data_IF_900883260839
#
_entry.id   IF_900883260839
#
_cell.length_a   1.000
_cell.length_b   1.000
_cell.length_c   1.000
_cell.angle_alpha   90.00
_cell.angle_beta   90.00
_cell.angle_gamma   90.00
#
_symmetry.space_group_name_H-M   'P 1'
#
loop_
_entity.id
_entity.type
_entity.pdbx_description
1 polymer ?
#
# COMPACT_ATOMS: atom_id res chain seq x y z
N UNK A 1 -15.34 -26.98 4.63
CA UNK A 1 -13.96 -26.38 4.77
C UNK A 1 -13.45 -27.20 3.52
N UNK A 2 -13.77 -28.64 3.59
CA UNK A 2 -12.98 -29.25 2.39
C UNK A 2 -13.46 -29.26 1.43
N UNK A 3 -15.03 -29.35 0.94
CA UNK A 3 -15.41 -29.53 -0.22
C UNK A 3 -15.07 -28.37 -0.80
N UNK A 4 -14.83 -26.61 0.00
CA UNK A 4 -15.07 -25.52 -0.63
C UNK A 4 -13.68 -25.17 -1.53
N UNK A 5 -12.56 -26.10 -0.87
CA UNK A 5 -11.05 -26.36 -1.34
C UNK A 5 -10.83 -26.82 -2.36
N UNK A 6 -11.81 -27.75 -2.69
CA UNK A 6 -11.73 -28.65 -4.36
C UNK A 6 -12.49 -28.12 -5.45
N UNK A 7 -13.21 -27.47 -5.47
CA UNK A 7 -13.96 -26.16 -6.47
C UNK A 7 -13.07 -25.14 -6.93
N UNK A 8 -11.82 -25.37 -6.85
CA UNK A 8 -10.67 -24.14 -7.27
C UNK A 8 -10.66 -24.83 -8.47
N UNK A 9 -11.65 -24.62 -9.92
CA UNK A 9 -11.26 -25.39 -10.50
C UNK A 9 -9.75 -25.19 -11.77
N UNK A 10 -9.47 -26.04 -12.62
CA UNK A 10 -7.73 -25.80 -12.59
C UNK A 10 -7.26 -24.87 -13.66
N UNK A 11 -8.60 -24.32 -14.47
CA UNK A 11 -8.27 -22.91 -15.04
C UNK A 11 -7.94 -21.71 -14.08
N UNK A 12 -8.52 -21.89 -13.05
CA UNK A 12 -7.85 -20.78 -11.87
C UNK A 12 -6.93 -20.46 -11.40
N UNK A 13 -6.32 -21.72 -11.18
CA UNK A 13 -4.90 -22.38 -10.90
C UNK A 13 -4.25 -21.47 -11.63
N UNK A 14 -4.40 -22.25 -13.01
CA UNK A 14 -4.11 -22.08 -13.86
C UNK A 14 -3.64 -20.50 -14.14
N UNK A 15 -4.81 -19.49 -14.12
CA UNK A 15 -4.51 -18.12 -14.87
C UNK A 15 -3.47 -17.37 -13.06
N UNK A 16 -4.21 -18.02 -12.12
CA UNK A 16 -2.89 -17.86 -10.71
C UNK A 16 -1.41 -17.96 -11.53
N UNK A 17 -1.64 -19.02 -11.80
CA UNK A 17 0.55 -19.48 -11.63
C UNK A 17 0.34 -18.81 -13.21
N UNK A 18 0.12 -18.56 -14.71
CA UNK A 18 0.19 -17.87 -14.96
C UNK A 18 0.22 -16.08 -14.74
N UNK A 19 -0.65 -15.49 -14.30
CA UNK A 19 -0.08 -14.59 -14.08
C UNK A 19 1.06 -13.94 -12.85
N UNK A 20 1.21 -14.85 -12.20
CA UNK A 20 2.43 -14.60 -11.12
C UNK A 20 3.73 -14.55 -11.84
N UNK A 21 3.24 -15.72 -12.93
CA UNK A 21 4.82 -15.65 -13.79
C UNK A 21 5.08 -14.98 -14.64
N UNK A 22 4.48 -14.23 -15.26
CA UNK A 22 3.76 -12.88 -16.38
C UNK A 22 4.47 -12.01 -15.01
N UNK A 23 3.95 -11.63 -13.97
CA UNK A 23 4.29 -10.62 -13.21
C UNK A 23 5.76 -10.51 -12.75
N UNK A 24 6.38 -11.96 -12.28
CA UNK A 24 7.45 -12.12 -12.24
C UNK A 24 8.93 -12.08 -13.24
N UNK A 25 8.23 -12.54 -14.25
CA UNK A 25 9.47 -12.48 -15.49
C UNK A 25 9.30 -11.17 -15.93
N UNK A 26 8.02 -9.95 -16.25
CA UNK A 26 8.36 -9.28 -16.58
C UNK A 26 8.98 -7.78 -15.67
N UNK A 27 9.05 -8.22 -14.45
CA UNK A 27 9.65 -7.90 -13.39
C UNK A 27 10.98 -7.97 -13.62
N UNK A 28 11.70 -9.21 -13.74
CA UNK A 28 13.02 -9.18 -13.91
C UNK A 28 13.44 -8.92 -15.24
N UNK A 29 12.77 -8.78 -16.12
CA UNK A 29 13.19 -8.01 -17.60
C UNK A 29 13.26 -6.65 -17.36
N UNK A 30 12.21 -5.58 -16.81
CA UNK A 30 12.47 -5.10 -16.37
C UNK A 30 13.96 -4.06 -15.81
N UNK A 31 14.30 -4.94 -14.59
CA UNK A 31 15.83 -4.84 -14.14
C UNK A 31 16.72 -5.12 -14.87
N UNK A 32 16.74 -6.60 -15.69
CA UNK A 32 17.89 -6.06 -16.68
C UNK A 32 17.87 -5.55 -18.01
N UNK A 33 17.03 -4.94 -18.14
CA UNK A 33 16.69 -3.84 -18.95
C UNK A 33 16.57 -2.64 -19.21
N UNK A 34 16.70 -2.27 -17.70
CA UNK A 34 17.16 -1.15 -17.06
C UNK A 34 18.10 0.11 -17.76
N UNK A 35 18.99 -0.70 -18.53
CA UNK A 35 20.14 0.04 -19.41
C UNK A 35 19.38 0.79 -20.58
N UNK A 36 18.18 0.39 -20.79
CA UNK A 36 17.89 1.09 -22.13
C UNK A 36 16.72 2.04 -21.84
N UNK A 37 16.16 1.92 -20.76
CA UNK A 37 15.05 2.50 -19.78
C UNK A 37 15.44 3.50 -18.57
N UNK A 38 16.36 3.18 -18.01
CA UNK A 38 16.75 3.76 -16.95
C UNK A 38 16.58 5.22 -16.91
N UNK A 39 16.94 6.24 -18.03
CA UNK A 39 16.88 7.56 -18.03
C UNK A 39 15.42 8.03 -17.83
N UNK A 40 14.35 7.10 -17.84
CA UNK A 40 13.18 7.88 -17.83
C UNK A 40 12.27 7.29 -16.22
N UNK A 41 12.95 5.73 -16.24
CA UNK A 41 12.56 5.22 -15.18
C UNK A 41 13.47 4.99 -13.74
N UNK A 42 14.32 5.28 -13.68
CA UNK A 42 15.63 5.71 -12.26
C UNK A 42 14.58 6.70 -11.57
N UNK A 43 14.59 6.09 -10.18
CA UNK A 43 14.16 7.44 -9.04
C UNK A 43 15.43 7.49 -8.65
N UNK A 44 15.44 8.90 -8.44
CA UNK A 44 16.20 9.54 -7.59
C UNK A 44 16.96 9.44 -7.02
N UNK A 45 18.28 9.36 -6.24
CA UNK A 45 18.72 9.37 -5.03
C UNK A 45 18.85 9.92 -4.01
N UNK A 46 18.21 11.43 -4.49
CA UNK A 46 18.12 12.36 -3.09
C UNK A 46 17.12 13.08 -3.14
N UNK A 47 16.37 12.92 -1.58
CA UNK A 47 15.31 14.24 -1.90
C UNK A 47 14.49 13.54 -0.31
N UNK A 48 13.82 14.09 0.29
CA UNK A 48 13.09 14.22 1.79
C UNK A 48 12.90 12.98 2.35
N UNK A 49 12.17 12.15 0.89
CA UNK A 49 11.71 10.45 1.20
C UNK A 49 12.98 9.22 0.98
N UNK A 50 13.53 9.79 0.38
CA UNK A 50 14.46 8.81 -0.04
C UNK A 50 15.60 8.03 0.62
N UNK A 51 14.96 6.89 0.58
CA UNK A 51 15.88 6.37 1.77
C UNK A 51 16.99 4.94 0.57
N UNK A 52 17.08 4.72 -0.51
CA UNK A 52 17.66 4.39 -0.86
C UNK A 52 19.26 4.88 -1.66
N UNK A 53 19.98 3.93 -1.88
CA UNK A 53 21.75 4.77 -2.08
C UNK A 53 21.81 4.00 -4.18
N UNK A 54 21.27 3.13 -4.36
CA UNK A 54 21.52 2.70 -5.64
C UNK A 54 20.11 3.66 -6.23
N UNK A 55 20.07 4.35 -7.67
CA UNK A 55 19.10 4.53 -8.74
C UNK A 55 18.69 3.17 -9.29
N UNK A 56 17.00 3.31 -8.77
CA UNK A 56 15.79 1.96 -8.87
C UNK A 56 15.14 2.34 -10.13
N UNK A 57 14.55 1.30 -10.99
CA UNK A 57 13.40 1.36 -11.83
C UNK A 57 12.49 1.30 -11.20
N UNK A 58 11.37 2.79 -11.45
CA UNK A 58 10.05 2.25 -10.40
C UNK A 58 8.79 2.59 -11.04
N UNK A 59 8.87 1.02 -11.90
CA UNK A 59 7.74 1.31 -12.82
C UNK A 59 7.33 -0.33 -13.04
N UNK A 60 7.18 -1.16 -11.72
CA UNK A 60 6.69 -2.35 -11.62
C UNK A 60 5.33 -2.10 -11.68
N UNK A 61 4.62 -1.51 -11.42
CA UNK A 61 3.25 -1.49 -12.05
C UNK A 61 2.97 -2.18 -13.42
N UNK A 62 3.87 -1.89 -14.39
CA UNK A 62 3.43 -2.51 -15.51
C UNK A 62 3.60 -3.48 -15.75
N UNK A 63 4.98 -4.30 -14.58
CA UNK A 63 4.88 -6.05 -14.62
C UNK A 63 3.19 -6.52 -13.95
N UNK A 64 3.15 -6.02 -12.79
CA UNK A 64 1.48 -6.05 -12.18
C UNK A 64 0.47 -5.97 -13.71
N UNK A 65 0.26 -5.15 -14.04
CA UNK A 65 -0.39 -4.82 -15.03
C UNK A 65 -0.47 -6.09 -15.88
N UNK A 66 0.49 -6.09 -16.69
CA UNK A 66 0.64 -6.95 -17.26
C UNK A 66 0.15 -8.59 -16.65
N UNK A 67 0.79 -8.86 -16.19
CA UNK A 67 0.15 -10.23 -15.50
C UNK A 67 -0.90 -10.53 -15.08
N UNK A 68 -2.10 -8.96 -14.44
CA UNK A 68 -3.42 -9.04 -14.40
C UNK A 68 -4.02 -9.42 -15.60
N UNK A 69 -3.25 -9.08 -17.03
CA UNK A 69 -4.17 -9.12 -18.53
C UNK A 69 -4.35 -10.59 -18.43
N UNK A 70 -3.21 -10.98 -18.57
CA UNK A 70 -2.95 -12.36 -18.92
C UNK A 70 -3.40 -13.22 -18.25
N UNK A 71 -3.45 -13.29 -16.55
CA UNK A 71 -4.80 -13.61 -15.92
C UNK A 71 -6.12 -13.77 -15.87
N UNK A 72 -6.64 -12.67 -16.54
CA UNK A 72 -7.58 -12.28 -17.16
C UNK A 72 -8.03 -13.35 -18.66
N UNK A 73 -6.89 -13.13 -19.21
CA UNK A 73 -7.06 -14.04 -20.86
C UNK A 73 -7.26 -15.64 -20.24
N UNK A 74 -6.71 -15.80 -19.71
CA UNK A 74 -6.41 -17.57 -19.15
C UNK A 74 -7.71 -17.99 -17.98
N UNK A 75 -8.43 -16.80 -17.35
CA UNK A 75 -9.91 -17.24 -16.52
C UNK A 75 -10.80 -17.69 -17.03
N UNK A 76 -11.45 -18.38 -16.73
CA UNK A 76 -12.61 -18.80 -17.13
C UNK A 76 -13.26 -17.82 -17.48
N UNK A 77 -14.33 -17.98 -18.56
CA UNK A 77 -15.59 -16.51 -18.71
C UNK A 77 -16.34 -16.23 -17.70
N UNK A 78 -16.81 -16.42 -16.81
CA UNK A 78 -16.94 -16.49 -15.72
C UNK A 78 -16.61 -15.19 -14.81
N UNK A 79 -14.81 -15.96 -14.54
CA UNK A 79 -14.43 -14.86 -13.94
C UNK A 79 -13.82 -13.87 -14.59
N UNK A 80 -13.54 -14.02 -16.40
CA UNK A 80 -13.48 -12.85 -17.10
C UNK A 80 -14.66 -11.78 -16.77
N UNK A 81 -15.69 -11.80 -16.73
CA UNK A 81 -16.90 -11.04 -16.23
C UNK A 81 -16.87 -9.88 -15.06
N UNK A 82 -15.92 -10.62 -13.85
CA UNK A 82 -15.67 -10.05 -12.68
C UNK A 82 -14.08 -8.85 -13.08
N UNK A 83 -13.03 -9.97 -13.74
CA UNK A 83 -11.64 -9.08 -13.69
C UNK A 83 -11.46 -8.45 -14.98
N UNK A 84 -12.87 -8.13 -16.61
CA UNK A 84 -12.16 -7.31 -17.40
C UNK A 84 -12.76 -5.81 -17.00
N UNK A 85 -14.28 -5.72 -16.23
CA UNK A 85 -14.36 -4.76 -15.87
C UNK A 85 -13.51 -3.49 -15.42
N UNK A 86 -12.61 -4.62 -13.93
CA UNK A 86 -11.87 -4.40 -13.19
C UNK A 86 -10.88 -3.80 -13.50
N UNK A 87 -9.77 -4.43 -14.67
CA UNK A 87 -8.92 -4.17 -15.41
C UNK A 87 -9.25 -2.96 -16.24
N UNK A 88 -10.22 -2.67 -16.78
CA UNK A 88 -10.96 -1.75 -17.39
C UNK A 88 -10.83 -0.30 -16.96
N UNK A 89 -11.60 -0.35 -15.85
CA UNK A 89 -11.82 0.96 -15.07
C UNK A 89 -10.42 1.13 -14.12
N UNK A 90 -9.39 0.18 -13.83
CA UNK A 90 -8.32 0.48 -13.46
C UNK A 90 -7.41 2.00 -14.36
N UNK A 91 -7.64 1.69 -15.60
CA UNK A 91 -6.87 2.42 -16.75
C UNK A 91 -6.59 4.21 -16.12
N UNK A 92 -7.42 4.74 -15.57
CA UNK A 92 -7.04 6.14 -15.59
C UNK A 92 -6.16 6.00 -14.66
N UNK A 93 -6.22 5.51 -13.40
CA UNK A 93 -5.91 5.45 -11.76
C UNK A 93 -3.98 4.67 -12.53
N UNK A 94 -3.86 3.67 -13.98
CA UNK A 94 -3.05 2.72 -13.71
C UNK A 94 -1.91 3.94 -14.87
N UNK A 95 -2.18 4.71 -15.75
CA UNK A 95 -2.22 5.54 -16.46
C UNK A 95 -1.56 6.68 -16.14
N UNK A 96 -2.57 7.38 -14.90
CA UNK A 96 -2.13 8.67 -14.26
C UNK A 96 -0.87 8.49 -13.41
N UNK A 97 -0.97 7.73 -12.60
CA UNK A 97 0.22 7.08 -12.33
C UNK A 97 1.56 6.73 -12.89
N UNK A 98 1.52 5.89 -14.14
CA UNK A 98 2.45 5.62 -15.13
C UNK A 98 2.95 7.08 -15.40
N UNK A 99 2.03 7.76 -15.93
CA UNK A 99 2.78 9.30 -16.44
C UNK A 99 3.55 9.82 -15.58
N UNK A 100 3.07 9.82 -14.39
CA UNK A 100 3.86 10.43 -13.12
C UNK A 100 5.41 9.75 -12.96
N UNK A 101 5.40 8.62 -12.94
CA UNK A 101 6.43 7.84 -12.73
C UNK A 101 7.63 7.81 -13.60
N UNK A 102 6.88 8.59 -15.13
CA UNK A 102 7.87 8.58 -16.01
C UNK A 102 8.33 9.96 -16.34
N UNK A 103 7.04 10.92 -15.97
CA UNK A 103 7.96 12.23 -16.37
C UNK A 103 7.81 13.32 -15.27
N UNK A 104 7.32 12.50 -14.06
CA UNK A 104 7.12 13.29 -12.47
C UNK A 104 6.74 15.09 -12.47
N UNK A 105 5.37 15.16 -13.41
CA UNK A 105 4.85 16.23 -13.98
C UNK A 105 3.31 16.33 -13.53
N UNK A 106 2.89 14.95 -13.09
CA UNK A 106 1.37 14.78 -12.45
C UNK A 106 1.12 14.84 -11.50
N UNK A 107 0.24 16.30 -11.37
CA UNK A 107 -0.18 17.07 -10.12
C UNK A 107 -0.95 16.21 -9.17
N UNK A 108 -0.64 16.40 -7.66
CA UNK A 108 -1.42 15.18 -7.15
C UNK A 108 -3.08 15.28 -7.11
N UNK A 109 -3.18 16.61 -7.25
CA UNK A 109 -4.78 16.70 -7.79
C UNK A 109 -5.38 15.97 -8.50
N UNK A 110 -4.58 15.83 -10.05
CA UNK A 110 -4.76 15.28 -11.31
C UNK A 110 -4.94 13.56 -10.92
N UNK A 111 -4.01 13.04 -9.63
CA UNK A 111 -3.68 11.84 -9.70
C UNK A 111 -4.87 11.41 -8.50
N UNK A 112 -5.44 12.22 -7.96
CA UNK A 112 -6.57 11.95 -7.41
C UNK A 112 -7.72 11.58 -7.79
N UNK A 113 -7.84 12.67 -8.78
CA UNK A 113 -9.16 12.48 -9.98
C UNK A 113 -9.20 11.49 -10.68
N UNK A 114 -7.90 11.03 -11.04
CA UNK A 114 -7.41 9.77 -11.73
C UNK A 114 -8.60 8.82 -11.15
N UNK A 115 -7.56 8.55 -9.66
CA UNK A 115 -8.30 7.36 -8.79
C UNK A 115 -9.58 7.15 -8.68
N UNK A 116 -10.55 8.74 -8.39
CA UNK A 116 -11.76 8.66 -8.39
C UNK A 116 -12.58 8.71 -9.36
N UNK A 117 -12.11 8.78 -11.21
CA UNK A 117 -12.56 8.94 -12.26
C UNK A 117 -12.37 6.70 -12.21
N UNK A 118 -11.44 6.48 -11.99
CA UNK A 118 -11.47 4.45 -12.05
C UNK A 118 -12.71 3.99 -11.26
N UNK A 119 -13.24 4.96 -9.90
CA UNK A 119 -14.16 4.21 -9.00
C UNK A 119 -15.49 4.96 -9.91
N UNK A 120 -15.34 5.86 -10.85
CA UNK A 120 -16.75 6.20 -11.53
C UNK A 120 -17.06 5.05 -12.44
N UNK A 121 -15.88 4.84 -13.55
CA UNK A 121 -15.85 3.88 -14.19
C UNK A 121 -16.25 2.70 -14.03
N UNK A 122 -16.16 2.06 -12.63
CA UNK A 122 -16.07 0.94 -12.16
C UNK A 122 -17.47 0.81 -11.97
N UNK A 123 -18.04 1.83 -11.48
CA UNK A 123 -19.23 1.80 -11.37
C UNK A 123 -20.59 1.88 -12.53
N UNK A 124 -19.83 2.45 -13.38
CA UNK A 124 -20.73 2.29 -14.47
C UNK A 124 -20.46 1.34 -15.46
N UNK A 125 -19.75 0.81 -14.99
CA UNK A 125 -19.37 -0.97 -15.74
C UNK A 125 -19.92 -1.94 -15.36
N UNK A 126 -19.84 -1.86 -13.87
CA UNK A 126 -20.59 -3.23 -12.75
C UNK A 126 -21.77 -3.14 -11.87
N UNK A 127 -22.49 -1.36 -12.38
CA UNK A 127 -23.76 -0.84 -11.34
C UNK A 127 -23.10 -1.00 -9.91
N UNK A 128 -22.29 -1.44 -9.47
CA UNK A 128 -21.89 -1.54 -7.84
C UNK A 128 -21.39 -0.20 -7.36
N UNK A 129 -21.99 -0.02 -6.37
CA UNK A 129 -21.77 1.59 -5.22
C UNK A 129 -21.79 1.20 -3.63
N UNK A 130 -21.19 1.68 -2.85
CA UNK A 130 -21.74 1.58 -1.53
C UNK A 130 -23.38 2.26 -0.87
N UNK A 131 -23.95 2.00 -0.73
CA UNK A 131 -25.75 2.00 -0.64
C UNK A 131 -25.48 1.94 1.18
N UNK A 132 -24.35 1.10 1.66
CA UNK A 132 -24.81 0.91 2.98
C UNK A 132 -23.18 0.94 3.65
N UNK A 133 -23.32 1.68 4.75
CA UNK A 133 -21.93 1.71 5.76
C UNK A 133 -22.37 1.45 7.01
N UNK A 134 -23.37 1.02 7.51
CA UNK A 134 -23.88 0.85 9.06
C UNK A 134 -23.85 1.82 9.58
N UNK A 135 -24.01 3.61 9.01
CA UNK A 135 -24.30 4.63 9.49
C UNK A 135 -25.82 5.19 9.36
N UNK A 136 -26.36 5.27 10.49
CA UNK A 136 -27.73 5.54 9.91
C UNK A 136 -27.86 6.74 9.24
N UNK A 137 -27.97 8.09 9.15
CA UNK A 137 -27.26 9.21 8.59
C UNK A 137 -26.79 9.40 7.61
N UNK A 138 -24.95 8.66 7.06
CA UNK A 138 -24.99 8.50 6.21
C UNK A 138 -25.79 7.03 5.46
N UNK A 139 -25.98 6.36 5.73
CA UNK A 139 -26.91 5.61 4.76
C UNK A 139 -28.22 6.17 3.80
N UNK A 140 -28.47 7.06 5.13
CA UNK A 140 -29.83 7.99 4.30
C UNK A 140 -29.84 8.60 3.30
N UNK A 141 -28.42 9.45 3.16
CA UNK A 141 -27.91 10.10 2.37
C UNK A 141 -27.04 9.36 1.24
N UNK A 142 -26.60 8.07 1.46
CA UNK A 142 -26.14 6.94 0.13
C UNK A 142 -27.46 6.44 -0.16
N UNK A 143 -28.48 6.23 0.26
CA UNK A 143 -29.79 6.14 -0.62
C UNK A 143 -29.98 7.05 -2.08
N UNK A 144 -29.55 8.04 -1.96
CA UNK A 144 -29.16 9.07 -3.22
C UNK A 144 -28.04 8.43 -4.32
N UNK A 145 -28.67 7.26 -5.48
CA UNK A 145 -27.50 7.13 -6.21
C UNK A 145 -26.40 7.75 -6.26
N UNK A 146 -26.44 9.21 -7.19
CA UNK A 146 -25.51 10.16 -7.03
C UNK A 146 -24.10 10.24 -6.36
N UNK A 147 -24.63 10.40 -4.61
CA UNK A 147 -24.06 10.40 -3.88
C UNK A 147 -23.43 9.28 -3.64
N UNK A 148 -24.42 7.93 -3.29
CA UNK A 148 -23.63 6.88 -3.19
C UNK A 148 -22.49 6.74 -4.24
N UNK A 149 -22.80 6.94 -5.48
CA UNK A 149 -21.40 6.34 -6.36
C UNK A 149 -20.80 7.66 -6.49
N UNK A 150 -20.67 9.27 -5.94
CA UNK A 150 -19.56 9.92 -5.76
C UNK A 150 -18.83 9.26 -4.24
N UNK A 151 -19.28 9.23 -3.45
CA UNK A 151 -19.15 8.66 -2.16
C UNK A 151 -18.24 7.23 -2.19
N UNK A 152 -18.33 6.18 -3.15
CA UNK A 152 -18.00 5.23 -3.51
C UNK A 152 -16.16 5.32 -4.48
N UNK A 153 -16.54 6.39 -4.98
CA UNK A 153 -15.07 6.96 -6.35
C UNK A 153 -14.31 7.72 -5.02
N UNK A 154 -14.69 8.42 -3.98
CA UNK A 154 -13.85 9.06 -2.86
C UNK A 154 -13.52 8.06 -2.24
N UNK A 155 -13.88 6.69 -1.56
CA UNK A 155 -13.82 6.01 -0.88
C UNK A 155 -13.01 5.18 -1.34
N UNK A 156 -12.87 4.51 -2.67
CA UNK A 156 -12.14 4.03 -3.72
C UNK A 156 -10.31 4.81 -4.15
N UNK A 157 -11.12 5.97 -4.38
CA UNK A 157 -9.29 6.93 -4.90
C UNK A 157 -8.59 7.48 -3.25
N UNK A 158 -9.25 7.34 -2.42
CA UNK A 158 -8.72 7.50 -1.05
C UNK A 158 -7.88 6.55 -0.38
N UNK A 159 -8.08 5.16 -0.78
CA UNK A 159 -7.25 3.96 -0.47
C UNK A 159 -6.26 3.75 -1.70
N UNK A 160 -6.58 4.14 -2.67
CA UNK A 160 -5.99 4.02 -4.08
C UNK A 160 -4.51 5.31 -3.44
N UNK A 161 -5.02 6.36 -3.18
CA UNK A 161 -3.59 7.56 -2.57
C UNK A 161 -3.19 6.88 -1.27
N UNK A 162 -4.21 5.95 -0.61
CA UNK A 162 -3.47 5.48 0.62
C UNK A 162 -2.48 4.84 0.85
N UNK A 163 -2.45 3.66 -0.16
CA UNK A 163 -1.50 2.63 -0.73
C UNK A 163 -0.30 3.47 -1.31
N UNK A 164 -0.59 4.32 -2.34
CA UNK A 164 0.54 5.18 -3.02
C UNK A 164 1.28 5.70 -1.33
N UNK A 165 0.60 6.60 -0.50
CA UNK A 165 1.39 7.25 0.28
C UNK A 165 2.41 6.40 1.47
N UNK A 166 1.70 4.56 1.56
CA UNK A 166 2.52 3.59 2.16
C UNK A 166 3.88 3.37 1.43
N UNK A 167 3.94 2.97 0.25
CA UNK A 167 5.03 3.24 -0.63
C UNK A 167 6.25 3.51 -0.67
N UNK A 168 6.96 3.44 0.64
CA UNK A 168 8.15 4.35 1.14
C UNK A 168 9.11 3.33 1.09
N UNK A 169 8.57 1.82 1.21
CA UNK A 169 9.72 0.34 1.37
C UNK A 169 9.57 -0.32 0.49
N UNK A 170 10.66 -1.23 0.75
CA UNK A 170 10.44 -2.97 -0.21
C UNK A 170 9.73 -3.58 0.26
N UNK A 171 8.45 -4.36 -0.25
CA UNK A 171 7.82 -4.64 -0.11
C UNK A 171 6.24 -4.34 0.57
N UNK A 172 6.34 -2.78 1.41
CA UNK A 172 5.01 -2.51 2.17
C UNK A 172 3.90 -2.63 1.62
N UNK A 173 4.21 -1.67 0.43
CA UNK A 173 2.97 -1.61 -0.32
C UNK A 173 2.15 -2.50 -0.88
N UNK A 174 2.75 -3.55 -1.70
CA UNK A 174 2.40 -4.72 -1.90
C UNK A 174 2.03 -6.03 -1.26
N UNK A 175 2.91 -5.72 -0.08
CA UNK A 175 2.69 -7.13 1.25
C UNK A 175 1.68 -6.55 1.68
N UNK A 176 1.62 -4.98 2.11
CA UNK A 176 -0.12 -4.79 2.60
C UNK A 176 -1.66 -5.03 2.00
N UNK A 177 -1.35 -4.83 0.77
CA UNK A 177 -2.01 -5.33 -0.04
C UNK A 177 -2.69 -6.45 -0.16
N UNK A 178 -1.16 -7.23 -0.44
CA UNK A 178 -1.40 -8.71 -0.22
C UNK A 178 -2.34 -9.38 1.12
N UNK A 179 -2.01 -8.75 2.14
CA UNK A 179 -2.79 -8.84 3.57
C UNK A 179 -4.11 -8.78 3.26
N UNK A 180 -4.65 -7.37 2.80
CA UNK A 180 -5.62 -7.15 2.78
C UNK A 180 -7.09 -8.02 1.78
N UNK A 181 -6.02 -8.03 0.75
CA UNK A 181 -6.63 -8.96 -0.60
C UNK A 181 -7.25 -10.58 -0.15
N UNK A 182 -6.12 -11.11 0.70
CA UNK A 182 -5.99 -12.01 1.49
C UNK A 182 -7.61 -12.16 2.19
N UNK A 183 -7.54 -11.42 2.95
CA UNK A 183 -8.72 -11.57 4.26
C UNK A 183 -10.02 -11.10 3.47
N UNK A 184 -9.89 -9.92 2.45
CA UNK A 184 -11.43 -9.86 1.66
C UNK A 184 -11.50 -11.39 0.89
N UNK A 185 -10.55 -11.90 0.17
CA UNK A 185 -10.71 -13.46 -0.28
C UNK A 185 -11.33 -14.33 0.66
N UNK A 186 -10.90 -14.43 1.94
CA UNK A 186 -11.19 -15.44 2.97
C UNK A 186 -12.72 -14.79 3.67
N UNK A 187 -13.27 -14.05 3.89
CA UNK A 187 -14.62 -13.26 3.72
C UNK A 187 -15.16 -13.78 2.39
N UNK A 188 -15.01 -13.78 1.81
CA UNK A 188 -15.85 -13.82 0.42
C UNK A 188 -16.18 -15.47 0.39
N UNK A 189 -15.02 -16.55 0.74
CA UNK A 189 -14.99 -17.73 0.67
C UNK A 189 -15.97 -18.19 2.07
N UNK A 190 -16.15 -17.85 2.74
CA UNK A 190 -16.70 -17.82 3.65
C UNK A 190 -18.37 -17.41 4.08
N UNK A 191 -18.58 -16.10 3.05
CA UNK A 191 -20.09 -16.17 2.36
C UNK A 191 -20.38 -17.25 1.21
N UNK A 192 -19.48 -17.43 0.79
CA UNK A 192 -19.89 -18.45 -0.29
C UNK A 192 -19.52 -18.20 -1.97
N UNK A 193 -19.04 -16.55 -2.20
CA UNK A 193 -18.76 -16.02 -2.95
C UNK A 193 -17.42 -16.58 -4.02
N UNK A 194 -17.19 -17.90 -4.34
CA UNK A 194 -16.03 -18.29 -4.63
C UNK A 194 -15.44 -17.85 -5.59
N UNK A 195 -16.11 -16.56 -6.28
CA UNK A 195 -16.37 -15.81 -7.62
C UNK A 195 -14.89 -14.55 -6.99
N UNK A 196 -15.28 -14.20 -6.22
CA UNK A 196 -14.96 -12.90 -5.84
C UNK A 196 -13.49 -13.40 -5.23
N UNK A 197 -13.62 -14.24 -4.07
CA UNK A 197 -12.57 -14.93 -3.45
C UNK A 197 -11.53 -15.64 -4.56
N UNK A 198 -11.64 -15.67 -5.68
CA UNK A 198 -10.97 -15.89 -7.15
C UNK A 198 -10.11 -14.94 -7.66
N UNK A 199 -10.80 -14.06 -7.63
CA UNK A 199 -10.79 -12.97 -8.09
C UNK A 199 -8.98 -12.07 -7.26
N UNK A 200 -9.47 -12.37 -5.78
CA UNK A 200 -8.74 -11.44 -4.71
C UNK A 200 -7.52 -12.49 -5.31
N UNK A 201 -7.56 -13.86 -5.13
CA UNK A 201 -6.21 -14.74 -4.92
C UNK A 201 -5.31 -14.77 -6.34
N UNK A 202 -5.81 -14.26 -7.72
CA UNK A 202 -5.94 -13.99 -8.69
C UNK A 202 -4.04 -12.91 -8.63
N UNK A 203 -5.42 -11.37 -8.30
CA UNK A 203 -4.91 -10.56 -7.89
C UNK A 203 -3.66 -10.67 -6.82
N UNK A 204 -3.65 -11.29 -5.65
CA UNK A 204 -2.45 -11.86 -5.11
C UNK A 204 -1.29 -12.64 -5.52
N UNK A 205 -1.42 -13.27 -6.54
CA UNK A 205 -0.48 -13.80 -7.35
C UNK A 205 0.37 -13.08 -7.55
N UNK A 206 -0.51 -12.40 -8.97
CA UNK A 206 0.16 -11.66 -9.42
C UNK A 206 0.92 -10.27 -8.63
N UNK A 207 0.62 -10.19 -7.43
CA UNK A 207 1.01 -9.10 -7.14
C UNK A 207 2.10 -9.79 -6.35
N UNK A 208 2.42 -11.18 -5.73
CA UNK A 208 3.52 -11.87 -5.23
C UNK A 208 4.36 -11.78 -6.58
N UNK A 209 4.13 -12.09 -7.54
CA UNK A 209 5.31 -12.36 -8.66
C UNK A 209 6.22 -10.82 -8.70
N UNK A 210 5.46 -9.87 -8.68
CA UNK A 210 6.37 -8.53 -8.67
C UNK A 210 7.19 -8.51 -6.79
N UNK A 211 6.40 -8.71 -5.98
CA UNK A 211 7.03 -8.53 -4.76
C UNK A 211 8.26 -9.52 -4.38
N UNK A 212 8.48 -10.71 -5.03
CA UNK A 212 9.94 -11.62 -5.13
C UNK A 212 10.70 -10.70 -5.33
N UNK A 213 11.08 -9.51 -6.49
CA UNK A 213 11.75 -9.19 -7.18
C UNK A 213 11.76 -7.51 -6.38
N UNK A 214 10.95 -7.08 -5.96
CA UNK A 214 11.15 -5.93 -4.92
C UNK A 214 11.92 -5.74 -3.26
N UNK A 215 11.11 -7.10 -3.07
CA UNK A 215 11.38 -7.90 -1.31
C UNK A 215 12.49 -8.62 -1.43
N UNK A 216 13.73 -9.02 -0.82
CA UNK A 216 13.69 -7.47 0.18
C UNK A 216 14.84 -6.82 -0.41
N UNK A 217 15.44 -6.80 -1.66
CA UNK A 217 16.81 -6.07 -2.29
C UNK A 217 16.34 -4.95 -2.54
N UNK A 218 14.66 -4.37 -3.03
CA UNK A 218 14.20 -3.19 -3.93
C UNK A 218 15.14 -3.10 -5.32
N UNK A 219 15.13 -4.36 -6.25
CA UNK A 219 15.57 -4.23 -7.76
C UNK A 219 14.94 -3.22 -8.49
N UNK A 220 13.40 -3.63 -7.94
CA UNK A 220 12.27 -2.47 -8.91
C UNK A 220 11.41 -2.29 -7.96
N UNK A 221 10.49 -1.13 -8.22
CA UNK A 221 10.31 -0.37 -7.20
C UNK A 221 8.25 -0.12 -7.85
N UNK A 222 7.76 -0.26 -6.99
CA UNK A 222 6.19 -0.39 -7.77
C UNK A 222 6.06 0.71 -8.31
N UNK A 223 6.13 2.31 -8.20
CA UNK A 223 5.94 3.05 -8.40
C UNK A 223 4.28 3.69 -8.72
N UNK A 224 4.24 4.97 -8.62
CA UNK A 224 2.59 5.37 -8.53
C UNK A 224 1.94 4.34 -9.26
N UNK A 225 1.85 4.51 -10.79
CA UNK A 225 1.48 3.28 -11.48
C UNK A 225 0.62 2.00 -10.56
N UNK A 226 1.82 1.26 -10.14
CA UNK A 226 1.50 -0.05 -9.44
C UNK A 226 0.99 0.53 -8.34
N UNK A 227 1.44 1.57 -7.37
CA UNK A 227 0.58 1.37 -6.05
C UNK A 227 -1.19 2.04 -6.13
N UNK A 228 -1.14 2.90 -7.35
CA UNK A 228 -2.46 3.17 -7.53
C UNK A 228 -3.60 2.14 -8.23
N UNK A 229 -2.97 1.07 -8.86
CA UNK A 229 -3.50 -0.25 -9.28
C UNK A 229 -4.02 -1.04 -8.28
N UNK A 230 -2.96 -1.19 -7.14
CA UNK A 230 -2.89 -2.14 -6.74
C UNK A 230 -4.24 -1.51 -5.45
N UNK A 231 -4.28 -0.57 -4.93
CA UNK A 231 -5.14 0.08 -4.12
C UNK A 231 -6.78 0.30 -4.77
N UNK A 232 -6.66 0.50 -5.83
CA UNK A 232 -7.61 0.70 -6.81
C UNK A 232 -8.30 -0.83 -6.81
N UNK A 233 -7.61 -1.75 -7.02
CA UNK A 233 -8.10 -3.20 -7.20
C UNK A 233 -8.34 -3.82 -5.67
N UNK A 234 -7.69 -3.35 -4.43
CA UNK A 234 -7.62 -3.93 -3.06
C UNK A 234 -9.27 -3.02 -2.98
N UNK A 235 -9.59 -1.76 -2.82
CA UNK A 235 -11.02 -0.91 -2.46
C UNK A 235 -12.12 -1.60 -3.26
N UNK A 236 -12.15 -1.33 -4.83
CA UNK A 236 -12.88 -2.10 -5.26
C UNK A 236 -13.27 -3.53 -4.92
N UNK A 237 -12.61 -4.61 -4.93
CA UNK A 237 -12.72 -5.94 -4.16
C UNK A 237 -13.55 -5.73 -2.87
N UNK A 238 -12.91 -4.88 -2.04
CA UNK A 238 -13.85 -4.50 -0.56
C UNK A 238 -15.23 -3.73 -0.69
N UNK A 239 -15.42 -2.83 -1.81
CA UNK A 239 -16.89 -2.80 -2.33
C UNK A 239 -17.65 -4.12 -2.91
N UNK A 240 -17.26 -4.55 -3.75
CA UNK A 240 -17.92 -5.37 -4.42
C UNK A 240 -18.33 -6.79 -3.11
N UNK A 241 -17.17 -6.93 -2.16
CA UNK A 241 -17.59 -7.51 -0.97
C UNK A 241 -18.67 -7.18 -0.49
N UNK A 242 -18.96 -6.43 -0.28
CA UNK A 242 -20.24 -6.04 1.01
C UNK A 242 -21.49 -6.33 -0.01
N UNK A 243 -21.22 -5.41 -1.05
CA UNK A 243 -21.94 -5.57 -2.27
C UNK A 243 -23.13 -6.84 -2.61
N UNK A 244 -22.46 -7.82 -2.57
CA UNK A 244 -22.78 -9.30 -2.99
C UNK A 244 -23.19 -9.88 -1.99
N UNK A 245 -22.59 -9.28 -0.91
CA UNK A 245 -22.21 -10.15 0.45
C UNK A 245 -23.27 -9.32 1.61
N UNK A 246 -24.46 -9.26 1.31
CA UNK A 246 -25.54 -7.93 1.99
C UNK A 246 -25.08 -8.00 3.79
N UNK A 247 -24.81 -9.77 4.39
CA UNK A 247 -24.70 -9.96 5.58
C UNK A 247 -23.33 -9.51 6.13
N UNK A 248 -22.28 -9.17 5.31
CA UNK A 248 -20.83 -8.72 5.50
C UNK A 248 -20.77 -6.75 5.83
N UNK A 249 -20.54 -6.79 6.67
CA UNK A 249 -20.40 -5.43 7.43
C UNK A 249 -19.86 -4.91 6.55
N UNK A 250 -19.36 -3.02 6.43
CA UNK A 250 -18.74 -2.59 5.79
C UNK A 250 -17.71 -2.23 6.71
N UNK A 251 -17.45 -2.49 7.86
CA UNK A 251 -16.71 -2.37 8.74
C UNK A 251 -15.27 -3.20 8.40
N UNK A 252 -15.77 -4.82 7.72
CA UNK A 252 -14.94 -5.80 7.82
C UNK A 252 -13.97 -5.56 6.32
N UNK A 253 -14.26 -4.69 5.69
CA UNK A 253 -13.24 -4.65 4.35
C UNK A 253 -12.63 -2.81 4.53
N UNK A 254 -13.34 -2.27 5.27
CA UNK A 254 -12.68 -1.26 6.12
C UNK A 254 -10.74 -1.49 7.10
N UNK A 255 -11.10 -2.83 7.93
CA UNK A 255 -10.47 -3.06 8.89
C UNK A 255 -9.18 -4.04 7.57
N UNK A 256 -9.58 -4.56 6.70
CA UNK A 256 -8.72 -5.39 5.91
C UNK A 256 -7.68 -4.11 5.02
N UNK A 257 -8.18 -3.15 5.45
CA UNK A 257 -7.62 -1.92 4.14
C UNK A 257 -7.13 -1.08 5.91
N UNK A 258 -7.33 -1.26 7.35
CA UNK A 258 -6.71 -0.22 8.45
C UNK A 258 -4.99 0.44 8.18
N UNK A 259 -4.41 -0.60 7.76
CA UNK A 259 -2.77 0.28 7.77
C UNK A 259 -2.80 1.46 6.91
N UNK A 260 -2.96 1.32 5.55
CA UNK A 260 -2.77 2.30 4.70
C UNK A 260 -3.86 3.40 5.74
N UNK A 261 -5.18 3.16 5.26
CA UNK A 261 -6.18 3.98 5.43
C UNK A 261 -5.67 4.98 6.68
N UNK A 262 -5.33 4.35 8.16
CA UNK A 262 -4.67 5.20 9.13
C UNK A 262 -3.90 5.90 9.64
N UNK A 263 -2.57 5.70 8.63
CA UNK A 263 -1.21 6.34 8.22
C UNK A 263 -2.27 7.28 7.71
N UNK A 264 -3.02 7.72 6.02
CA UNK A 264 -3.24 8.48 5.81
C UNK A 264 -4.23 9.15 6.12
N UNK A 265 -5.49 8.92 7.15
CA UNK A 265 -5.84 9.75 7.59
C UNK A 265 -5.55 10.48 8.96
N UNK A 266 -4.89 10.11 9.60
CA UNK A 266 -3.99 10.24 10.87
C UNK A 266 -3.03 11.43 9.60
N UNK A 267 -2.18 11.42 9.26
CA UNK A 267 -0.88 12.64 8.73
C UNK A 267 -1.93 13.36 7.89
N UNK A 268 -3.37 13.50 7.30
CA UNK A 268 -3.91 14.32 6.75
C UNK A 268 -5.03 15.20 8.28
N UNK A 269 -4.96 14.89 9.47
CA UNK A 269 -5.46 15.21 10.76
C UNK A 269 -4.15 16.12 11.50
N UNK A 270 -2.94 15.22 11.09
CA UNK A 270 -1.67 15.59 11.95
C UNK A 270 -1.31 17.20 11.38
N UNK A 271 -1.64 17.11 10.12
CA UNK A 271 -0.98 18.01 8.81
C UNK A 271 -1.81 19.50 9.29
N UNK A 272 -2.72 19.02 8.52
CA UNK A 272 -4.04 19.78 9.30
C UNK A 272 -3.89 20.93 10.71
N UNK A 273 -3.90 19.75 11.49
CA UNK A 273 -3.36 20.81 12.97
C UNK A 273 -2.06 21.60 13.43
N UNK A 274 -0.86 20.60 12.24
CA UNK A 274 0.13 21.33 12.57
C UNK A 274 0.31 22.65 11.63
N UNK A 275 -0.65 23.27 10.82
CA UNK A 275 -1.09 24.54 9.88
C UNK A 275 -0.21 24.21 8.68
N UNK A 276 -0.18 22.80 7.97
CA UNK A 276 0.71 22.36 6.82
C UNK A 276 -0.08 21.47 5.38
N UNK A 277 0.34 21.97 4.78
CA UNK A 277 -0.32 21.67 3.16
C UNK A 277 -0.39 19.80 2.98
N UNK A 278 -1.38 18.90 3.39
CA UNK A 278 -1.53 17.62 3.25
C UNK A 278 -0.83 16.90 1.92
N UNK A 279 -0.95 17.82 0.97
CA UNK A 279 -0.44 17.18 -0.15
C UNK A 279 1.07 17.25 0.05
N UNK A 280 2.29 18.26 0.73
CA UNK A 280 4.01 18.27 0.59
C UNK A 280 4.52 16.65 1.33
N UNK A 281 5.71 16.92 0.61
CA UNK A 281 6.64 15.29 1.10
C UNK A 281 6.06 15.36 2.42
N UNK A 282 6.33 14.08 3.09
CA UNK A 282 6.53 14.03 4.54
C UNK A 282 7.69 12.98 5.19
N UNK A 283 8.51 12.98 6.06
CA UNK A 283 9.20 12.84 6.39
C UNK A 283 9.12 11.42 8.15
N UNK A 284 7.34 12.34 8.61
CA UNK A 284 7.08 11.50 9.70
C UNK A 284 5.78 10.63 9.71
N UNK A 285 5.63 10.30 8.43
CA UNK A 285 4.78 8.64 8.31
C UNK A 285 5.39 7.48 9.10
N UNK A 286 4.72 6.55 9.80
CA UNK A 286 5.22 5.62 11.20
C UNK A 286 6.05 5.02 10.46
N UNK A 287 6.26 4.27 8.92
CA UNK A 287 7.64 3.85 8.25
C UNK A 287 8.77 4.20 8.37
N UNK A 288 8.43 5.66 7.90
CA UNK A 288 9.59 6.45 8.30
C UNK A 288 10.03 6.61 9.63
N UNK A 289 9.54 6.52 10.18
CA UNK A 289 9.84 6.42 11.78
C UNK A 289 10.34 5.13 12.70
N UNK A 290 9.80 4.31 11.99
CA UNK A 290 10.61 2.73 12.14
C UNK A 290 11.75 2.31 11.77
N UNK A 291 11.81 3.17 10.39
CA UNK A 291 13.13 3.10 9.86
C UNK A 291 14.55 3.72 11.00
N UNK A 292 13.66 5.03 10.97
CA UNK A 292 14.82 5.61 12.00
C UNK A 292 15.29 4.89 13.35
N UNK A 293 13.88 4.69 14.10
CA UNK A 293 14.07 4.51 15.52
C UNK A 293 14.71 2.93 15.68
N UNK A 294 14.18 2.16 14.59
CA UNK A 294 14.44 0.73 15.32
C UNK A 294 15.13 0.09 13.78
N UNK A 295 15.30 0.30 12.44
CA UNK A 295 16.16 -0.24 11.42
C UNK A 295 17.74 0.46 11.65
N UNK A 296 17.62 1.48 11.37
CA UNK A 296 18.56 2.44 12.09
C UNK A 296 19.84 1.83 13.26
N UNK A 297 18.90 1.59 13.94
CA UNK A 297 19.51 0.83 15.56
C UNK A 297 20.27 -0.45 15.50
N UNK A 298 19.32 -1.35 15.17
CA UNK A 298 19.23 -2.83 15.23
C UNK A 298 19.92 -3.56 14.56
N UNK A 299 19.60 -2.74 13.51
CA UNK A 299 19.96 -3.42 12.08
C UNK A 299 21.64 -2.50 10.62
N UNK A 300 22.08 -2.13 11.54
CA UNK A 300 23.10 -1.09 11.48
C UNK A 300 24.35 -2.27 10.18
N UNK A 301 24.25 -3.50 10.34
CA UNK A 301 25.57 -4.15 9.85
C UNK A 301 24.54 -4.69 8.66
N UNK A 302 23.40 -4.40 8.42
CA UNK A 302 22.64 -5.05 6.99
C UNK A 302 22.88 -4.06 5.74
N UNK A 303 23.23 -4.45 4.84
CA UNK A 303 23.10 -3.30 3.89
C UNK A 303 22.19 -2.51 3.67
N UNK A 304 22.18 -1.04 2.83
CA UNK A 304 21.45 -0.36 3.15
C UNK A 304 19.78 -0.95 2.55
N UNK A 305 19.49 -1.49 1.39
CA UNK A 305 18.13 -2.42 1.04
C UNK A 305 17.58 -3.26 1.97
N UNK A 306 18.69 -3.78 2.73
CA UNK A 306 17.75 -5.15 3.55
C UNK A 306 17.19 -4.26 5.06
N UNK A 307 17.85 -3.33 5.56
CA UNK A 307 17.47 -2.15 6.37
C UNK A 307 16.17 -1.83 5.79
N UNK A 308 15.88 -1.19 4.60
CA UNK A 308 15.10 -0.43 4.38
C UNK A 308 13.67 -1.59 4.22
N UNK A 309 14.02 -3.03 3.82
CA UNK A 309 13.26 -4.17 4.13
C UNK A 309 12.81 -4.54 5.38
N UNK A 310 13.51 -4.38 6.95
CA UNK A 310 13.02 -4.12 8.06
C UNK A 310 12.11 -3.66 8.50
N UNK A 311 12.10 -2.40 7.76
CA UNK A 311 10.47 -1.74 8.03
C UNK A 311 9.38 -2.60 7.80
N UNK A 312 9.53 -3.07 6.94
CA UNK A 312 7.77 -3.31 6.07
C UNK A 312 7.21 -5.04 6.80
N UNK A 313 7.65 -5.60 7.75
CA UNK A 313 7.22 -6.78 8.87
C UNK A 313 6.45 -6.15 9.86
N UNK A 314 6.93 -4.69 10.38
CA UNK A 314 5.95 -4.34 11.17
C UNK A 314 5.18 -3.72 11.09
N UNK A 315 4.89 -2.87 9.73
CA UNK A 315 3.83 -2.72 9.03
C UNK A 315 2.76 -3.63 9.04
N UNK A 316 3.15 -4.75 8.13
CA UNK A 316 2.55 -5.86 8.13
C UNK A 316 1.86 -6.40 8.79
N UNK A 317 2.53 -6.05 10.33
CA UNK A 317 1.59 -6.92 11.48
C UNK A 317 0.34 -5.97 11.54
N UNK A 318 1.00 -4.71 11.79
CA UNK A 318 -0.07 -3.29 11.87
C UNK A 318 -0.95 -3.49 10.70
N UNK A 319 -1.41 -4.49 9.97
CA UNK A 319 -2.32 -4.63 8.81
C UNK A 319 -2.94 -5.63 8.89
N UNK A 320 -1.98 -7.01 9.24
CA UNK A 320 -2.46 -8.14 9.52
C UNK A 320 -3.82 -8.27 10.47
N UNK A 321 -3.39 -7.86 11.62
CA UNK A 321 -4.11 -8.18 13.36
C UNK A 321 -5.45 -8.06 12.87
N UNK A 322 -5.34 -6.53 12.29
CA UNK A 322 -6.85 -6.26 12.21
C UNK A 322 -7.45 -6.65 10.94
N UNK A 323 -7.10 -7.10 9.80
CA UNK A 323 -7.29 -7.88 8.63
C UNK A 323 -8.03 -9.48 8.86
N UNK A 324 -6.72 -9.58 10.08
CA UNK A 324 -7.53 -11.23 10.56
C UNK A 324 -8.64 -10.99 11.85
N UNK A 325 -8.59 -9.85 12.26
CA UNK A 325 -9.89 -9.51 13.14
C UNK A 325 -11.14 -9.54 12.23
N UNK A 326 -11.32 -8.67 11.36
CA UNK A 326 -12.25 -9.44 10.05
C UNK A 326 -12.65 -10.19 9.75
N UNK A 327 -12.06 -10.81 9.61
CA UNK A 327 -11.79 -12.84 9.13
C UNK A 327 -12.50 -13.25 10.03
N UNK A 328 -12.57 -13.61 11.04
CA UNK A 328 -12.97 -14.00 12.44
C UNK A 328 -14.36 -13.29 12.48
N UNK A 329 -14.81 -11.94 12.37
CA UNK A 329 -16.48 -11.36 12.75
C UNK A 329 -16.86 -10.79 11.97
N UNK A 330 -16.51 -11.23 10.43
CA UNK A 330 -17.19 -10.30 9.31
C UNK A 330 -18.86 -9.82 9.29
N UNK A 331 -19.81 -10.37 10.05
CA UNK A 331 -20.94 -9.89 9.91
C UNK A 331 -21.57 -9.08 11.52
N UNK A 332 -19.99 -9.36 12.44
CA UNK A 332 -20.73 -8.86 13.66
C UNK A 332 -20.01 -7.46 13.66
N UNK A 333 -21.20 -6.49 13.35
CA UNK A 333 -20.86 -4.82 13.26
C UNK A 333 -20.27 -3.96 14.31
N UNK A 334 -20.36 -4.64 15.69
CA UNK A 334 -20.40 -4.07 16.71
C UNK A 334 -18.88 -4.39 17.01
N UNK A 335 -18.23 -5.54 17.49
CA UNK A 335 -17.35 -6.18 17.22
C UNK A 335 -16.00 -5.71 16.44
N UNK A 336 -16.48 -5.02 14.99
CA UNK A 336 -15.64 -4.74 13.95
C UNK A 336 -15.52 -3.02 14.37
N UNK A 337 -16.72 -2.58 14.96
CA UNK A 337 -16.24 -0.97 15.30
C UNK A 337 -15.31 -1.02 16.42
N UNK A 338 -15.52 -1.70 17.52
CA UNK A 338 -14.31 -2.06 18.29
C UNK A 338 -13.33 -2.33 17.98
N UNK A 339 -13.20 -3.21 17.37
CA UNK A 339 -11.88 -3.56 16.95
C UNK A 339 -11.20 -2.47 15.86
N UNK A 340 -11.98 -1.59 14.77
CA UNK A 340 -11.15 -0.37 14.37
C UNK A 340 -10.87 0.65 15.53
N UNK A 341 -11.34 0.64 16.67
CA UNK A 341 -10.96 1.78 17.33
C UNK A 341 -10.05 0.85 18.05
N UNK A 342 -10.02 -0.11 18.46
CA UNK A 342 -8.76 -0.45 19.37
C UNK A 342 -7.67 -0.84 18.38
N UNK A 343 -7.95 -1.18 17.44
CA UNK A 343 -6.50 -1.15 15.98
C UNK A 343 -6.13 0.38 15.90
N UNK A 344 -6.75 1.31 15.51
CA UNK A 344 -6.55 2.68 15.22
C UNK A 344 -5.69 3.20 16.59
N UNK A 345 -6.32 2.97 18.09
CA UNK A 345 -5.60 3.30 19.03
C UNK A 345 -4.23 2.69 19.25
N UNK A 346 -3.74 1.49 18.87
CA UNK A 346 -2.77 0.46 18.68
C UNK A 346 -1.92 1.63 17.60
N UNK A 347 -2.20 1.79 16.78
CA UNK A 347 -1.59 2.64 15.65
C UNK A 347 -1.20 3.99 16.11
N UNK A 348 -2.16 4.31 17.21
CA UNK A 348 -1.50 5.81 17.68
C UNK A 348 -0.71 5.48 18.91
N UNK A 349 -0.47 4.72 19.50
CA UNK A 349 0.58 4.46 20.57
C UNK A 349 1.97 4.05 19.66
N UNK A 350 1.93 2.98 18.97
CA UNK A 350 2.90 2.80 18.23
C UNK A 350 3.35 3.93 17.69
N UNK A 351 2.59 4.96 16.92
CA UNK A 351 3.03 6.09 16.29
C UNK A 351 3.73 7.26 17.13
N UNK A 352 3.72 6.90 18.44
CA UNK A 352 4.00 8.51 19.74
C UNK A 352 5.32 7.82 19.92
N UNK A 353 4.90 6.17 20.45
CA UNK A 353 6.46 5.53 20.79
C UNK A 353 7.78 5.70 19.43
N UNK A 354 7.41 5.38 18.53
CA UNK A 354 8.19 5.43 17.38
C UNK A 354 8.89 7.03 17.36
N UNK A 355 7.71 7.89 17.30
CA UNK A 355 8.21 9.67 17.42
C UNK A 355 8.56 10.12 18.31
N UNK A 356 8.98 9.47 19.97
CA UNK A 356 9.76 9.81 20.82
C UNK A 356 11.03 9.21 20.52
N UNK A 357 11.24 7.86 19.98
CA UNK A 357 12.20 7.11 19.77
C UNK A 357 12.94 8.45 18.58
N UNK A 358 12.72 7.98 17.85
CA UNK A 358 13.06 9.02 16.47
C UNK A 358 13.65 10.32 16.86
N UNK A 359 13.09 11.05 17.88
CA UNK A 359 13.18 12.52 18.29
C UNK A 359 14.71 12.10 19.24
N UNK A 360 14.84 11.04 20.25
CA UNK A 360 15.76 11.33 20.92
C UNK A 360 17.14 10.82 19.94
N UNK A 361 16.86 9.63 19.07
CA UNK A 361 18.14 9.38 18.41
C UNK A 361 18.52 10.51 17.49
N UNK A 362 17.92 11.88 16.74
CA UNK A 362 18.28 13.19 16.20
C UNK A 362 18.97 13.45 16.88
N UNK A 363 18.24 13.92 18.43
CA UNK A 363 19.05 14.94 19.08
C UNK A 363 20.34 14.25 19.93
N UNK A 364 20.44 12.80 19.67
CA UNK A 364 22.07 12.37 19.92
C UNK A 364 22.93 12.42 19.09
N UNK A 365 22.39 12.51 17.87
CA UNK A 365 23.11 12.53 16.18
C UNK A 365 24.05 14.05 16.04
N UNK A 366 22.82 14.84 16.55
CA UNK A 366 23.24 16.20 16.69
C UNK A 366 23.87 16.86 17.61
N UNK A 367 24.12 16.18 18.75
CA UNK A 367 25.07 16.34 19.86
C UNK A 367 26.85 16.21 19.69
N UNK A 368 27.44 17.63 19.31
CA UNK A 368 28.72 17.50 19.37
C UNK A 368 29.36 16.64 20.05
N UNK A 369 30.38 15.29 19.20
CA UNK A 369 30.91 14.80 20.53
C UNK A 369 32.60 15.94 20.91
N UNK A 370 31.91 15.82 22.55
CA UNK A 370 33.25 16.41 23.09
C UNK A 370 34.34 15.36 22.69
N UNK A 371 35.04 15.84 21.81
CA UNK A 371 36.66 15.16 21.90
C UNK A 371 36.34 15.94 23.02
N UNK A 372 37.08 14.55 24.05
CA UNK A 372 38.16 15.19 24.90
C UNK A 372 39.24 16.55 24.42
N UNK A 373 39.24 17.45 24.84
CA UNK A 373 40.43 18.39 24.59
C UNK A 373 41.30 17.20 25.31
N UNK A 374 42.18 16.61 24.78
CA UNK A 374 43.35 16.28 25.82
C UNK A 374 43.93 17.73 26.06
N UNK A 375 44.27 17.63 27.60
CA UNK A 375 44.88 18.52 27.89
C UNK A 375 46.39 19.11 27.85
N UNK A 376 46.72 17.70 27.07
CA UNK A 376 48.35 17.72 26.76
C UNK A 376 48.58 18.72 25.73
N UNK A 377 47.05 18.60 24.83
CA UNK A 377 47.33 19.59 23.59
C UNK A 377 47.22 20.90 24.00
N UNK A 378 46.47 21.67 24.86
CA UNK A 378 46.37 22.67 25.39
C UNK A 378 47.89 23.04 25.97
N UNK A 379 48.63 22.55 26.74
CA UNK A 379 49.77 22.62 27.26
C UNK A 379 50.80 23.21 26.12
N UNK A 380 50.46 22.33 25.29
CA UNK A 380 51.16 21.99 24.07
C UNK A 380 51.26 23.81 23.11
N UNK A 381 50.56 24.16 23.12
CA UNK A 381 50.03 25.20 22.28
C UNK A 381 50.61 26.33 23.01
N UNK A 382 50.19 26.53 24.67
CA UNK A 382 50.60 27.36 25.47
C UNK A 382 51.97 27.61 25.66
N UNK A 383 52.55 26.43 25.43
CA UNK A 383 54.19 26.60 25.81
C UNK A 383 54.87 27.50 24.86
N UNK A 384 54.05 27.40 22.99
CA UNK A 384 54.67 27.98 22.28
C UNK A 384 54.20 29.18 21.88
N UNK A 385 53.68 30.02 22.52
CA UNK A 385 53.23 30.90 22.86
C UNK A 385 54.48 32.45 23.99
N UNK A 386 55.20 31.33 24.39
CA UNK A 386 55.41 31.67 25.40
C UNK A 386 57.19 32.15 24.93
N UNK A 387 57.27 31.17 24.14
CA UNK A 387 58.68 31.21 23.22
C UNK A 387 59.20 32.37 21.75
#
# INVERSE_FOLDING_TARGET
>A
MKSLFMDLTETNIIASELGLAVSLVCSLLLVATTRWHGRFTLDATRGVQKFHSVPTPRIGGLAIMLGLIFACMASSATQQRLLAPLLAAAAPAFLFGIAEDLTRRVSIGARLVATMASGVACWALTGVSIAHTGVGLLDAMLGWLPLSVLFTAFAVGGVANAVNIIDGFNGLASGTVVIGLIAVGLIALDCGDAELARTCFIVCAVTVGFFLVNFPYGKLFLGDGGAYLLGFLLAWLSVTLVYRNPQVSSWAPLLACAYPTFETVFTIVRRLWCRRHPGQPDSCHLHSLVKIAVAGRYFRKFSAPLRNACVSPFSWFLAAVPAWFAVCFPQNREALVQGTLVSFGLYLACYWYMARAARARRRRATRPSVRSVNLADVETETASLQA
#
